data_IF_972535886308
#
_entry.id   IF_972535886308
#
_cell.length_a   1.000
_cell.length_b   1.000
_cell.length_c   1.000
_cell.angle_alpha   90.00
_cell.angle_beta   90.00
_cell.angle_gamma   90.00
#
_symmetry.space_group_name_H-M   'P 1'
#
loop_
_entity.id
_entity.type
_entity.pdbx_description
1 polymer ?
#
# COMPACT_ATOMS: atom_id res chain seq x y z
N UNK A 1 -29.57 4.77 -39.13
CA UNK A 1 -28.25 5.58 -39.35
C UNK A 1 -28.56 6.51 -39.83
N UNK A 2 -27.99 8.28 -39.62
CA UNK A 2 -26.76 8.44 -38.75
C UNK A 2 -27.24 9.70 -37.57
N UNK A 3 -26.06 9.09 -36.49
CA UNK A 3 -26.37 10.45 -35.71
C UNK A 3 -25.61 11.78 -35.91
N UNK A 4 -25.87 12.75 -35.41
CA UNK A 4 -25.03 13.57 -34.87
C UNK A 4 -25.21 14.16 -33.59
N UNK A 5 -24.35 14.70 -33.08
CA UNK A 5 -24.61 14.67 -31.26
C UNK A 5 -24.92 16.06 -30.46
N UNK A 6 -25.28 16.36 -29.53
CA UNK A 6 -25.43 17.34 -28.55
C UNK A 6 -24.75 16.66 -26.79
N UNK A 7 -23.88 17.70 -26.41
CA UNK A 7 -23.24 17.00 -25.26
C UNK A 7 -23.60 17.49 -23.78
N UNK A 8 -23.41 16.28 -23.21
CA UNK A 8 -23.96 16.28 -21.75
C UNK A 8 -22.96 16.66 -20.87
N UNK A 9 -21.97 17.27 -20.99
CA UNK A 9 -20.84 17.74 -20.10
C UNK A 9 -21.44 18.82 -19.25
N UNK A 10 -22.44 19.43 -19.22
CA UNK A 10 -23.37 20.49 -18.60
C UNK A 10 -23.88 19.67 -17.15
N UNK A 11 -23.04 19.91 -16.02
CA UNK A 11 -23.52 19.24 -14.50
C UNK A 11 -23.53 20.67 -13.83
N UNK A 12 -24.66 21.11 -13.66
CA UNK A 12 -25.53 21.67 -12.79
C UNK A 12 -25.54 21.41 -11.06
N UNK A 13 -24.58 22.14 -10.61
CA UNK A 13 -24.36 21.93 -9.38
C UNK A 13 -25.34 22.79 -8.31
N UNK A 14 -26.55 21.80 -8.39
CA UNK A 14 -27.69 22.71 -7.49
C UNK A 14 -28.98 21.30 -7.52
N UNK A 15 -29.53 21.04 -6.44
CA UNK A 15 -30.59 19.80 -6.51
C UNK A 15 -29.75 18.75 -6.45
N UNK A 16 -30.16 17.82 -5.14
CA UNK A 16 -30.67 17.52 -4.74
C UNK A 16 -30.64 17.15 -2.78
N UNK A 17 -31.79 18.11 -2.70
CA UNK A 17 -32.03 17.40 -1.04
C UNK A 17 -33.60 17.34 -0.91
N UNK A 18 -33.83 16.04 -0.19
CA UNK A 18 -35.12 15.98 0.13
C UNK A 18 -35.85 14.92 0.30
N UNK A 19 -35.55 13.61 0.86
CA UNK A 19 -36.20 12.76 1.81
C UNK A 19 -37.10 11.46 1.10
N UNK A 20 -36.81 10.28 2.01
CA UNK A 20 -37.92 9.54 2.37
C UNK A 20 -37.22 8.27 3.35
N UNK A 21 -37.71 8.50 3.99
CA UNK A 21 -36.81 7.29 5.66
C UNK A 21 -37.05 5.63 4.89
N UNK A 22 -36.29 5.68 4.81
CA UNK A 22 -35.42 3.73 4.82
C UNK A 22 -34.81 3.51 6.21
N UNK A 23 -35.63 2.67 6.96
CA UNK A 23 -34.64 2.35 8.05
C UNK A 23 -33.11 1.53 7.49
N UNK A 24 -32.03 2.19 8.73
CA UNK A 24 -30.64 1.83 7.80
C UNK A 24 -30.73 0.20 8.71
N UNK A 25 -31.18 -0.25 7.71
CA UNK A 25 -30.49 -2.28 8.13
C UNK A 25 -28.82 -1.52 8.13
N UNK A 26 -28.72 -1.94 9.93
CA UNK A 26 -27.05 -2.08 10.20
C UNK A 26 -26.66 -3.11 9.58
N UNK A 27 -26.52 -3.54 8.18
CA UNK A 27 -25.64 -4.44 7.79
C UNK A 27 -24.17 -3.91 8.54
N UNK A 28 -23.31 -4.62 9.41
CA UNK A 28 -22.32 -4.29 10.32
C UNK A 28 -21.48 -4.69 9.31
N UNK A 29 -21.32 -4.31 7.94
CA UNK A 29 -19.90 -3.97 7.90
C UNK A 29 -18.88 -3.70 8.07
N UNK A 30 -18.55 -3.99 9.07
CA UNK A 30 -17.47 -3.66 9.88
C UNK A 30 -17.00 -4.71 11.17
N UNK A 31 -16.94 -5.84 11.39
CA UNK A 31 -17.02 -6.80 12.57
C UNK A 31 -15.18 -6.80 11.93
N UNK A 32 -14.90 -5.95 13.21
CA UNK A 32 -12.71 -6.15 13.08
C UNK A 32 -12.89 -7.53 13.07
N UNK A 33 -12.82 -8.64 11.93
CA UNK A 33 -12.59 -10.05 12.23
C UNK A 33 -11.19 -9.86 13.11
N UNK A 34 -11.06 -10.38 13.81
CA UNK A 34 -9.84 -11.03 14.97
C UNK A 34 -8.28 -10.82 14.13
N UNK A 35 -7.54 -10.37 14.09
CA UNK A 35 -6.17 -9.98 13.33
C UNK A 35 -5.61 -11.46 12.88
N UNK A 36 -5.37 -11.55 11.84
CA UNK A 36 -4.89 -13.17 11.87
C UNK A 36 -3.71 -13.39 12.64
N UNK A 37 -3.49 -14.84 13.20
CA UNK A 37 -2.95 -15.29 14.12
C UNK A 37 -0.99 -14.74 13.49
N UNK A 38 -0.37 -14.68 14.39
CA UNK A 38 0.91 -13.97 13.89
C UNK A 38 1.99 -15.15 13.22
N UNK A 39 1.65 -16.50 13.48
CA UNK A 39 2.20 -17.91 12.85
C UNK A 39 1.66 -17.81 11.51
N UNK A 40 0.55 -17.75 11.50
CA UNK A 40 0.10 -17.92 10.03
C UNK A 40 0.13 -17.20 8.92
N UNK A 41 0.00 -17.82 7.83
CA UNK A 41 0.81 -17.37 6.13
C UNK A 41 0.15 -16.14 6.12
N UNK A 42 -1.34 -16.10 5.94
CA UNK A 42 -1.52 -14.33 6.42
C UNK A 42 -1.23 -13.65 7.69
N UNK A 43 -1.33 -14.09 8.57
CA UNK A 43 -0.53 -13.05 9.84
C UNK A 43 0.96 -12.48 9.57
N UNK A 44 1.50 -13.19 8.75
CA UNK A 44 2.79 -13.51 8.74
C UNK A 44 3.12 -12.21 7.37
N UNK A 45 2.37 -12.36 6.52
CA UNK A 45 2.00 -11.28 5.21
C UNK A 45 1.61 -9.99 5.86
N UNK A 46 0.59 -9.86 6.79
CA UNK A 46 -0.18 -8.79 7.38
C UNK A 46 1.25 -7.76 7.85
N UNK A 47 2.15 -8.85 8.81
CA UNK A 47 3.61 -8.26 9.16
C UNK A 47 4.11 -7.68 8.74
N UNK A 48 4.51 -8.35 7.54
CA UNK A 48 5.57 -7.81 6.32
C UNK A 48 4.77 -6.73 5.93
N UNK A 49 3.42 -6.78 5.17
CA UNK A 49 3.23 -5.33 4.71
C UNK A 49 3.18 -4.32 5.87
N UNK A 50 3.23 -4.16 6.77
CA UNK A 50 3.04 -3.17 7.88
C UNK A 50 4.32 -2.53 7.95
N UNK A 51 5.44 -3.63 8.04
CA UNK A 51 6.68 -2.95 7.81
C UNK A 51 7.62 -1.89 6.62
N UNK A 52 6.66 -3.01 5.60
CA UNK A 52 6.93 -1.95 4.12
C UNK A 52 6.01 -0.98 3.81
N UNK A 53 4.95 -0.88 4.50
CA UNK A 53 4.55 0.65 4.82
C UNK A 53 4.75 1.57 5.43
N UNK A 54 5.69 1.43 6.81
CA UNK A 54 6.29 1.93 7.71
C UNK A 54 7.39 2.06 6.92
N UNK A 55 8.13 1.54 5.94
CA UNK A 55 9.17 1.86 5.92
C UNK A 55 9.22 2.82 4.21
N UNK A 56 8.43 2.95 3.65
CA UNK A 56 7.14 3.76 2.61
C UNK A 56 6.97 5.42 3.33
N UNK A 57 6.63 5.24 4.72
CA UNK A 57 6.59 6.07 4.67
C UNK A 57 7.74 7.20 5.88
N UNK A 58 8.62 6.57 6.25
CA UNK A 58 9.84 7.06 6.64
C UNK A 58 10.65 7.61 5.00
N UNK A 59 10.80 7.22 4.42
CA UNK A 59 11.32 7.09 2.68
C UNK A 59 10.86 8.23 2.04
N UNK A 60 8.99 8.66 2.11
CA UNK A 60 8.33 9.75 1.89
C UNK A 60 8.92 10.81 2.85
N UNK A 61 9.10 10.77 4.32
CA UNK A 61 9.67 12.06 5.35
C UNK A 61 11.03 12.19 4.57
N UNK A 62 12.17 11.29 4.81
CA UNK A 62 13.49 11.60 4.56
C UNK A 62 13.82 12.14 2.98
N UNK A 63 13.04 11.81 1.85
CA UNK A 63 13.01 12.76 0.66
C UNK A 63 11.89 13.91 0.94
N UNK A 64 11.44 14.22 1.81
CA UNK A 64 10.82 15.58 2.09
C UNK A 64 11.75 16.56 2.59
N UNK A 65 12.60 15.74 3.34
CA UNK A 65 14.02 16.56 4.32
C UNK A 65 14.98 17.07 3.18
N UNK A 66 15.22 15.83 2.54
CA UNK A 66 16.22 16.06 1.09
C UNK A 66 15.61 17.36 0.05
N UNK A 67 14.42 17.33 -0.12
CA UNK A 67 13.68 18.45 -0.75
C UNK A 67 14.28 20.10 -0.13
N UNK A 68 13.82 20.03 1.41
CA UNK A 68 14.26 21.14 2.13
C UNK A 68 15.72 21.76 2.20
N UNK A 69 16.53 20.66 2.14
CA UNK A 69 17.81 20.52 2.05
C UNK A 69 18.50 21.27 0.95
N UNK A 70 18.14 20.50 -0.13
CA UNK A 70 18.20 21.14 -1.45
C UNK A 70 17.83 22.45 -2.10
N UNK A 71 16.84 22.96 -1.39
CA UNK A 71 15.74 24.32 -1.28
C UNK A 71 16.72 25.34 -0.39
N UNK A 72 17.49 24.86 0.54
CA UNK A 72 17.78 25.72 1.46
C UNK A 72 19.41 25.72 1.92
N UNK A 73 19.66 24.55 1.26
CA UNK A 73 21.15 24.60 1.50
C UNK A 73 22.10 23.86 0.08
N UNK A 74 23.11 24.40 -0.36
CA UNK A 74 23.81 23.71 -1.19
C UNK A 74 23.91 21.83 -1.31
N UNK A 75 23.30 21.22 -1.02
CA UNK A 75 22.86 19.83 -0.14
C UNK A 75 23.82 18.85 -1.38
N UNK A 76 23.44 18.95 -2.47
CA UNK A 76 24.41 18.01 -3.42
C UNK A 76 25.53 18.23 -3.39
N UNK A 77 25.77 19.57 -3.38
CA UNK A 77 27.67 20.10 -3.13
C UNK A 77 28.12 19.51 -2.17
N UNK A 78 27.65 19.39 -0.58
CA UNK A 78 28.26 19.27 0.42
C UNK A 78 28.71 17.39 0.54
N UNK A 79 29.71 17.68 1.59
CA UNK A 79 30.12 15.94 1.87
C UNK A 79 29.14 15.42 2.98
N UNK A 80 29.33 14.06 3.57
CA UNK A 80 28.19 13.49 4.34
C UNK A 80 28.59 14.48 5.94
N UNK A 81 29.89 15.00 6.50
CA UNK A 81 30.24 15.72 7.14
C UNK A 81 29.50 16.96 7.78
N UNK A 82 29.18 17.91 6.27
CA UNK A 82 28.40 19.06 6.16
C UNK A 82 26.89 18.72 5.96
N UNK A 83 26.53 17.15 5.50
CA UNK A 83 25.17 17.12 5.89
C UNK A 83 24.45 16.82 6.60
N UNK A 84 25.10 16.13 7.44
CA UNK A 84 25.03 15.84 8.75
C UNK A 84 25.23 17.24 9.94
N UNK A 85 25.49 18.40 9.48
CA UNK A 85 25.53 19.40 10.13
C UNK A 85 24.41 20.16 9.85
N UNK A 86 23.49 20.46 8.58
CA UNK A 86 22.35 20.29 8.99
C UNK A 86 21.39 20.22 9.48
N UNK A 87 20.15 21.27 10.12
CA UNK A 87 19.31 21.17 10.85
C UNK A 87 18.19 19.65 10.89
N UNK A 88 18.33 19.13 9.32
CA UNK A 88 17.39 18.28 9.25
C UNK A 88 18.63 16.57 9.27
N UNK A 89 19.62 17.16 9.58
CA UNK A 89 21.23 16.24 9.53
C UNK A 89 20.61 14.92 10.53
N UNK A 90 20.30 14.78 11.26
CA UNK A 90 19.77 14.62 12.91
C UNK A 90 18.67 13.42 12.59
N UNK A 91 17.91 13.71 11.75
CA UNK A 91 16.59 13.26 11.53
C UNK A 91 16.10 12.30 10.63
N UNK A 92 17.17 12.71 9.34
CA UNK A 92 17.95 12.10 8.07
C UNK A 92 18.92 10.96 8.73
N UNK A 93 19.75 11.05 9.27
CA UNK A 93 20.73 9.52 10.26
C UNK A 93 19.31 8.87 10.77
N UNK A 94 18.82 9.34 11.61
CA UNK A 94 17.88 8.09 12.31
C UNK A 94 17.07 7.59 11.15
N UNK A 95 16.35 8.37 10.38
CA UNK A 95 15.63 7.78 9.28
C UNK A 95 16.28 6.83 8.52
N UNK A 96 17.71 6.75 7.99
CA UNK A 96 18.63 5.61 7.16
C UNK A 96 18.62 4.72 8.27
N UNK A 97 18.64 4.41 9.55
CA UNK A 97 19.18 3.66 10.52
C UNK A 97 17.88 2.88 10.79
N UNK A 98 16.81 3.06 10.25
CA UNK A 98 14.94 2.78 11.01
C UNK A 98 15.30 2.25 9.53
N UNK A 99 15.09 2.46 8.28
CA UNK A 99 14.89 1.67 7.33
C UNK A 99 15.92 0.94 6.92
N UNK A 100 16.98 0.68 7.37
CA UNK A 100 17.94 -0.77 7.54
C UNK A 100 17.34 -1.51 8.42
N UNK A 101 16.69 -0.90 9.64
CA UNK A 101 16.39 -2.33 10.74
C UNK A 101 15.34 -2.58 9.67
N UNK A 102 14.31 -1.43 9.09
CA UNK A 102 13.27 -2.35 8.70
C UNK A 102 13.00 -3.31 7.06
N UNK A 103 14.49 -2.92 6.43
CA UNK A 103 14.22 -3.74 5.85
C UNK A 103 15.35 -5.33 5.81
N UNK A 104 15.94 -5.45 7.22
CA UNK A 104 16.33 -6.58 7.55
C UNK A 104 15.43 -7.56 8.18
N UNK A 105 14.33 -6.83 9.19
CA UNK A 105 13.29 -7.43 9.32
C UNK A 105 12.01 -7.94 7.91
N UNK A 106 11.87 -6.86 7.29
CA UNK A 106 11.22 -7.86 5.80
C UNK A 106 11.97 -8.80 5.27
N UNK A 107 13.13 -9.08 5.44
CA UNK A 107 14.24 -9.33 4.76
C UNK A 107 13.80 -10.95 4.78
N UNK A 108 13.90 -10.64 6.37
CA UNK A 108 14.18 -12.31 7.22
C UNK A 108 12.44 -13.26 7.53
N UNK A 109 11.38 -11.66 7.38
CA UNK A 109 10.00 -12.42 7.44
C UNK A 109 9.50 -13.09 5.66
N UNK A 110 10.30 -12.43 4.83
CA UNK A 110 10.13 -12.69 3.16
C UNK A 110 10.77 -13.96 3.34
N UNK A 111 11.70 -14.39 3.72
CA UNK A 111 12.35 -15.76 3.53
C UNK A 111 11.58 -16.73 4.26
N UNK A 112 10.56 -16.03 5.41
CA UNK A 112 9.61 -17.73 6.18
C UNK A 112 8.36 -17.49 5.57
N UNK A 113 7.80 -16.76 5.05
CA UNK A 113 6.84 -17.02 4.09
C UNK A 113 7.23 -17.77 2.78
N UNK A 114 7.94 -17.44 2.56
CA UNK A 114 8.61 -17.75 1.13
C UNK A 114 8.95 -19.65 1.39
N UNK A 115 8.73 -20.06 2.71
CA UNK A 115 8.98 -21.52 2.89
C UNK A 115 7.51 -22.05 3.19
N UNK A 116 6.67 -21.28 3.06
CA UNK A 116 4.98 -21.61 3.41
C UNK A 116 4.43 -21.78 2.12
N UNK A 117 3.75 -22.35 2.32
CA UNK A 117 2.73 -23.29 0.83
C UNK A 117 1.48 -22.86 1.64
N UNK A 118 0.82 -22.31 0.49
CA UNK A 118 -0.73 -21.40 0.63
C UNK A 118 -2.01 -22.51 0.10
N UNK A 119 -2.30 -22.98 1.35
CA UNK A 119 -3.87 -24.00 1.73
C UNK A 119 -4.74 -23.63 1.24
N UNK A 120 -5.00 -22.35 0.74
CA UNK A 120 -6.50 -21.30 0.26
C UNK A 120 -6.15 -20.20 -0.40
N UNK A 121 -6.80 -19.77 -1.21
CA UNK A 121 -7.48 -18.49 -1.57
C UNK A 121 -7.06 -17.25 -1.09
N UNK A 122 -6.97 -17.15 0.03
CA UNK A 122 -6.84 -15.67 0.78
C UNK A 122 -5.37 -16.02 0.91
N UNK A 123 -4.74 -17.12 1.77
CA UNK A 123 -3.44 -17.19 1.48
C UNK A 123 -2.66 -16.92 0.36
N UNK A 124 -3.28 -17.45 -0.69
CA UNK A 124 -2.73 -17.49 -1.86
C UNK A 124 -2.66 -15.83 -2.85
N UNK A 125 -3.66 -14.92 -2.27
CA UNK A 125 -3.93 -13.55 -2.40
C UNK A 125 -2.82 -12.88 -1.46
N UNK A 126 -2.87 -13.12 -0.37
CA UNK A 126 -1.93 -12.51 0.47
C UNK A 126 -0.28 -12.86 0.00
N UNK A 127 -0.12 -13.67 -0.92
CA UNK A 127 1.22 -13.74 -1.24
C UNK A 127 1.53 -12.73 -2.70
N UNK A 128 0.76 -12.96 -3.12
CA UNK A 128 0.59 -11.88 -4.76
C UNK A 128 0.13 -10.98 -4.21
N UNK A 129 -0.24 -10.07 -2.99
CA UNK A 129 -0.34 -8.96 -2.54
C UNK A 129 1.51 -8.82 -2.43
N UNK A 130 2.29 -9.32 -1.74
CA UNK A 130 3.49 -9.34 -1.32
C UNK A 130 4.70 -8.88 -2.53
N UNK A 131 4.07 -9.70 -3.50
CA UNK A 131 4.92 -10.02 -4.96
C UNK A 131 4.57 -8.36 -5.86
N UNK A 132 3.40 -8.29 -5.43
CA UNK A 132 2.95 -6.59 -6.17
C UNK A 132 3.64 -5.67 -5.45
N UNK A 133 3.87 -5.66 -4.30
CA UNK A 133 4.76 -4.81 -3.56
C UNK A 133 6.05 -4.88 -4.06
N UNK A 134 6.94 -5.90 -3.81
CA UNK A 134 8.08 -5.87 -4.17
C UNK A 134 8.13 -5.39 -5.82
N UNK A 135 7.26 -5.62 -6.48
CA UNK A 135 7.55 -5.19 -8.08
C UNK A 135 7.77 -3.91 -7.99
N UNK A 136 6.66 -3.35 -7.26
CA UNK A 136 6.70 -1.43 -7.22
C UNK A 136 7.57 -0.96 -7.36
N UNK A 137 8.93 -1.87 -6.43
CA UNK A 137 10.36 -1.08 -6.21
C UNK A 137 11.19 -1.60 -6.52
N UNK A 138 11.58 -2.93 -7.43
CA UNK A 138 11.98 -3.08 -8.42
C UNK A 138 11.41 -4.22 -9.62
N UNK A 139 10.75 -3.51 -10.23
CA UNK A 139 10.10 -3.81 -11.29
C UNK A 139 10.52 -4.71 -12.02
N UNK A 140 10.31 -6.20 -12.22
CA UNK A 140 11.35 -7.20 -13.46
C UNK A 140 10.04 -7.36 -14.69
N UNK A 141 10.69 -8.23 -15.32
CA UNK A 141 9.95 -8.45 -16.46
C UNK A 141 8.28 -9.21 -15.92
N UNK A 142 7.81 -9.35 -14.98
CA UNK A 142 6.69 -10.00 -14.49
C UNK A 142 5.89 -8.58 -13.56
N UNK A 143 6.23 -8.23 -13.24
CA UNK A 143 5.94 -6.80 -13.21
C UNK A 143 4.03 -6.69 -13.88
N UNK A 144 4.29 -6.53 -15.17
CA UNK A 144 2.62 -6.00 -15.26
C UNK A 144 1.42 -7.12 -15.25
N UNK A 145 2.39 -8.42 -15.61
CA UNK A 145 1.38 -9.68 -15.24
C UNK A 145 1.01 -9.24 -13.31
N UNK A 146 1.40 -9.25 -12.82
CA UNK A 146 1.18 -9.36 -11.26
C UNK A 146 0.83 -7.97 -10.73
N UNK A 147 0.98 -6.69 -11.97
CA UNK A 147 -0.40 -5.94 -11.54
C UNK A 147 -1.52 -6.25 -11.95
N UNK A 148 -1.44 -6.82 -13.27
CA UNK A 148 -3.37 -7.10 -13.69
C UNK A 148 -3.56 -8.35 -12.54
N UNK A 149 -3.23 -9.19 -12.63
CA UNK A 149 -3.51 -10.03 -11.36
C UNK A 149 -4.21 -9.58 -9.83
N UNK A 150 -3.14 -9.03 -9.61
CA UNK A 150 -3.72 -8.05 -8.24
C UNK A 150 -4.97 -7.13 -8.17
N UNK A 151 -4.83 -6.64 -9.59
CA UNK A 151 -6.02 -5.47 -9.99
C UNK A 151 -7.34 -6.26 -9.94
N UNK A 152 -7.39 -7.28 -10.55
CA UNK A 152 -8.57 -8.45 -10.67
C UNK A 152 -8.95 -8.76 -9.47
N UNK A 153 -7.91 -9.44 -8.53
CA UNK A 153 -7.96 -9.73 -7.43
C UNK A 153 -9.34 -8.98 -6.25
N UNK A 154 -8.09 -7.68 -6.62
CA UNK A 154 -8.92 -5.89 -5.48
C UNK A 154 -10.40 -6.25 -6.08
N UNK A 155 -10.96 -6.31 -6.52
CA UNK A 155 -12.34 -6.33 -6.99
C UNK A 155 -13.14 -7.57 -6.69
N UNK A 156 -12.39 -8.71 -6.61
CA UNK A 156 -12.76 -9.55 -6.22
C UNK A 156 -13.40 -10.46 -4.65
N UNK A 157 -14.54 -10.86 -4.61
CA UNK A 157 -14.61 -11.49 -3.18
C UNK A 157 -14.96 -13.18 -3.16
N UNK A 158 -14.97 -13.79 -2.23
CA UNK A 158 -15.10 -15.03 -2.08
C UNK A 158 -16.63 -15.27 -2.58
N UNK A 159 -16.78 -16.34 -3.33
CA UNK A 159 -18.48 -17.19 -3.82
C UNK A 159 -18.70 -17.69 -2.75
N UNK A 160 -18.11 -18.16 -1.56
CA UNK A 160 -18.89 -18.84 -0.29
C UNK A 160 -19.03 -18.04 0.87
N UNK A 161 -18.23 -16.89 1.02
CA UNK A 161 -18.59 -16.30 1.72
C UNK A 161 -18.86 -15.02 2.00
N UNK A 162 -18.83 -14.66 1.10
CA UNK A 162 -18.50 -12.73 0.47
C UNK A 162 -17.50 -12.21 0.80
N UNK A 163 -16.35 -12.39 1.68
CA UNK A 163 -15.14 -12.00 2.04
C UNK A 163 -14.45 -11.19 1.12
N UNK A 164 -13.45 -10.41 1.18
CA UNK A 164 -12.87 -9.81 0.24
C UNK A 164 -11.56 -10.80 -0.21
N UNK A 165 -10.82 -10.94 -1.10
CA UNK A 165 -9.77 -11.40 -1.03
C UNK A 165 -8.41 -10.77 -0.75
N UNK A 166 -8.41 -9.38 -1.03
CA UNK A 166 -7.68 -8.74 -0.60
C UNK A 166 -8.31 -6.94 0.08
N UNK A 167 -7.89 -6.73 1.27
CA UNK A 167 -7.94 -5.59 2.10
C UNK A 167 -8.15 -4.43 0.86
N UNK A 168 -9.61 -3.43 1.07
CA UNK A 168 -9.58 -2.19 0.33
C UNK A 168 -8.75 -1.62 0.61
N UNK A 169 -8.07 -1.28 1.51
CA UNK A 169 -6.83 -0.35 1.57
C UNK A 169 -5.75 -0.46 1.38
N UNK A 170 -5.28 -1.72 -0.07
CA UNK A 170 -4.15 -1.80 -0.41
C UNK A 170 -3.82 -0.55 -1.66
N UNK A 171 -3.01 0.19 -1.52
CA UNK A 171 -2.22 0.69 -2.24
C UNK A 171 -3.22 0.59 -3.66
N UNK A 172 -3.82 1.69 -4.64
CA UNK A 172 -4.26 1.16 -6.10
C UNK A 172 -2.68 1.46 -6.59
N UNK A 173 -2.41 0.94 -7.65
CA UNK A 173 -0.74 0.74 -8.15
C UNK A 173 -0.88 2.08 -9.06
#
# INVERSE_FOLDING_TARGET
MPHDQADPTSLSRRTLLAVAGATPVLCAAGGSSPAPPAETLIGRCAKWLTLDFKSDDLARRWSALETLAASGYDYFRMNDRERRSLPMGPEMEAIEKQLDTLFNQRKRLFKDIAKMTPTNVHEAASLMVIAARIEVHDPGPSAPLIRKAMEFIADGTCPRCGEPYVPKSLPTA
#
